data_IF_378694636233
#
_entry.id   IF_378694636233
#
_cell.length_a   1.000
_cell.length_b   1.000
_cell.length_c   1.000
_cell.angle_alpha   90.00
_cell.angle_beta   90.00
_cell.angle_gamma   90.00
#
_symmetry.space_group_name_H-M   'P 1'
#
loop_
_entity.id
_entity.type
_entity.pdbx_description
1 polymer ?
#
# COMPACT_ATOMS: atom_id res chain seq x y z
N UNK A 1 5.48 -56.80 7.87
CA UNK A 1 6.50 -55.56 7.46
C UNK A 1 6.95 -54.96 7.97
N UNK A 2 7.87 -54.89 9.22
CA UNK A 2 8.64 -55.50 9.33
C UNK A 2 9.69 -54.53 9.05
N UNK A 3 10.54 -53.42 9.38
CA UNK A 3 12.02 -53.21 9.69
C UNK A 3 12.06 -52.03 10.80
N UNK A 4 11.67 -52.91 11.93
CA UNK A 4 12.95 -51.87 13.15
C UNK A 4 14.04 -52.15 13.21
N UNK A 5 15.53 -51.42 13.35
CA UNK A 5 16.76 -51.77 13.56
C UNK A 5 16.85 -50.17 13.67
N UNK A 6 18.30 -50.28 14.76
CA UNK A 6 18.80 -50.83 16.03
C UNK A 6 19.35 -50.20 17.14
N UNK A 7 18.80 -50.57 18.35
CA UNK A 7 19.68 -50.30 19.51
C UNK A 7 21.14 -50.53 19.20
N UNK A 8 22.34 -49.66 19.49
CA UNK A 8 22.97 -50.20 19.68
C UNK A 8 23.89 -49.92 21.32
N UNK A 9 23.87 -50.82 22.68
CA UNK A 9 24.35 -51.13 23.64
C UNK A 9 25.69 -50.71 23.34
N UNK A 10 26.54 -50.37 24.50
CA UNK A 10 27.99 -50.60 24.00
C UNK A 10 28.89 -50.26 25.60
N UNK A 11 28.45 -51.43 26.41
CA UNK A 11 28.93 -51.32 27.99
C UNK A 11 30.86 -52.02 27.40
N UNK A 12 31.34 -51.07 27.76
CA UNK A 12 32.32 -51.69 27.95
C UNK A 12 33.15 -51.01 29.74
N UNK A 13 33.01 -52.23 30.48
CA UNK A 13 33.52 -52.00 31.72
C UNK A 13 35.18 -52.02 32.26
N UNK A 14 35.82 -51.72 32.91
CA UNK A 14 36.81 -51.99 33.50
C UNK A 14 38.47 -51.56 33.10
N UNK A 15 38.85 -50.53 33.80
CA UNK A 15 40.27 -50.00 34.01
C UNK A 15 39.93 -49.18 35.27
N UNK A 16 40.31 -49.71 36.47
CA UNK A 16 40.32 -48.88 38.01
C UNK A 16 41.71 -49.09 38.02
N UNK A 17 42.19 -47.21 38.31
CA UNK A 17 43.13 -47.38 39.25
C UNK A 17 42.95 -45.38 38.97
N UNK A 18 42.68 -44.94 39.94
CA UNK A 18 42.80 -43.20 39.14
C UNK A 18 42.20 -42.11 39.65
N UNK A 19 42.42 -41.52 40.86
CA UNK A 19 41.28 -40.42 41.41
C UNK A 19 41.06 -39.23 40.68
N UNK A 20 39.62 -38.80 40.06
CA UNK A 20 39.08 -37.59 40.54
C UNK A 20 37.72 -37.62 39.75
N UNK A 21 36.48 -37.45 41.01
CA UNK A 21 35.39 -36.86 40.54
C UNK A 21 35.22 -35.78 39.57
N UNK A 22 35.20 -35.43 38.14
CA UNK A 22 34.53 -34.62 37.56
C UNK A 22 34.42 -35.27 36.02
N UNK A 23 33.31 -35.75 35.86
CA UNK A 23 33.33 -34.79 34.29
C UNK A 23 31.14 -35.32 34.28
N UNK A 24 30.29 -35.74 35.16
CA UNK A 24 29.23 -35.83 34.48
C UNK A 24 28.29 -34.68 34.73
N UNK A 25 28.69 -33.92 36.09
CA UNK A 25 28.05 -32.60 35.71
C UNK A 25 28.75 -31.52 35.23
N UNK A 26 29.41 -31.00 34.32
CA UNK A 26 29.71 -29.91 33.80
C UNK A 26 28.83 -30.36 32.24
N UNK A 27 29.18 -31.28 31.41
CA UNK A 27 28.19 -31.93 30.48
C UNK A 27 26.55 -31.50 30.70
N UNK A 28 26.27 -31.75 31.93
CA UNK A 28 24.61 -31.15 32.28
C UNK A 28 24.46 -29.48 32.26
N UNK A 29 25.54 -29.07 32.61
CA UNK A 29 26.03 -27.23 32.70
C UNK A 29 25.83 -27.24 31.41
N UNK A 30 26.66 -27.65 30.91
CA UNK A 30 26.59 -27.60 29.03
C UNK A 30 25.97 -27.77 28.35
N UNK A 31 24.91 -28.55 28.71
CA UNK A 31 23.64 -28.78 28.19
C UNK A 31 22.60 -27.81 28.23
N UNK A 32 22.51 -27.39 29.93
CA UNK A 32 21.58 -26.34 29.82
C UNK A 32 21.81 -25.40 29.50
N UNK A 33 23.46 -24.73 29.20
CA UNK A 33 23.51 -23.58 28.42
C UNK A 33 23.45 -23.30 27.06
N UNK A 34 23.67 -24.64 26.25
CA UNK A 34 23.14 -24.87 25.01
C UNK A 34 21.69 -24.85 24.89
N UNK A 35 20.98 -25.51 25.49
CA UNK A 35 19.64 -25.30 25.37
C UNK A 35 18.73 -24.17 25.58
N UNK A 36 19.35 -23.22 26.73
CA UNK A 36 18.93 -21.81 26.54
C UNK A 36 19.30 -20.86 25.29
N UNK A 37 21.08 -21.02 24.77
CA UNK A 37 21.17 -20.47 23.60
C UNK A 37 20.51 -20.61 22.59
N UNK A 38 19.53 -22.34 22.04
CA UNK A 38 19.11 -22.16 21.53
C UNK A 38 17.27 -21.72 21.57
N UNK A 39 16.86 -21.74 22.61
CA UNK A 39 15.77 -20.50 22.24
C UNK A 39 15.72 -19.70 22.44
N UNK A 40 16.95 -18.55 22.77
CA UNK A 40 17.54 -17.33 22.28
C UNK A 40 17.42 -17.08 20.80
N UNK A 41 17.97 -17.97 19.82
CA UNK A 41 18.03 -18.32 18.39
C UNK A 41 17.27 -18.15 17.89
N UNK A 42 15.99 -19.17 18.81
CA UNK A 42 14.55 -19.27 17.71
C UNK A 42 14.05 -18.10 17.98
N UNK A 43 13.97 -17.34 19.43
CA UNK A 43 13.74 -16.32 19.71
C UNK A 43 14.03 -14.68 18.82
N UNK A 44 15.33 -14.82 19.02
CA UNK A 44 15.49 -13.74 17.65
C UNK A 44 15.10 -13.98 16.06
N UNK A 45 15.36 -15.51 16.02
CA UNK A 45 14.28 -15.64 14.40
C UNK A 45 12.89 -15.46 14.66
N UNK A 46 12.04 -15.59 15.02
CA UNK A 46 10.84 -14.69 15.47
C UNK A 46 10.68 -13.72 14.96
N UNK A 47 11.51 -12.72 16.07
CA UNK A 47 11.41 -11.12 15.93
C UNK A 47 11.70 -10.95 14.26
N UNK A 48 12.91 -11.42 13.91
CA UNK A 48 13.27 -11.01 12.50
C UNK A 48 12.16 -11.70 11.39
N UNK A 49 11.55 -12.92 11.58
CA UNK A 49 10.43 -12.93 10.85
C UNK A 49 9.33 -12.08 10.72
N UNK A 50 8.93 -11.54 12.25
CA UNK A 50 7.77 -10.95 12.83
C UNK A 50 8.05 -9.54 11.56
N UNK A 51 9.46 -8.97 11.59
CA UNK A 51 10.04 -7.62 11.03
C UNK A 51 9.62 -7.58 9.30
N UNK A 52 10.34 -9.12 9.04
CA UNK A 52 10.08 -9.21 7.81
C UNK A 52 8.84 -9.62 7.18
N UNK A 53 7.64 -9.98 7.71
CA UNK A 53 6.66 -10.09 7.24
C UNK A 53 5.42 -9.12 7.27
N UNK A 54 5.79 -7.60 8.38
CA UNK A 54 5.85 -6.87 8.51
C UNK A 54 5.84 -5.87 7.10
N UNK A 55 7.41 -5.70 6.67
CA UNK A 55 8.05 -5.17 5.66
C UNK A 55 7.25 -5.69 4.42
N UNK A 56 7.03 -7.04 3.90
CA UNK A 56 6.55 -7.89 3.31
C UNK A 56 4.74 -7.03 2.67
N UNK A 57 3.83 -7.36 4.10
CA UNK A 57 2.53 -7.12 4.26
C UNK A 57 2.35 -5.54 3.56
N UNK A 58 3.08 -4.63 3.85
CA UNK A 58 2.80 -3.40 4.08
C UNK A 58 2.85 -3.13 2.57
N UNK A 59 4.18 -3.26 1.91
CA UNK A 59 4.56 -2.85 0.64
C UNK A 59 3.24 -3.68 -0.21
N UNK A 60 2.93 -4.99 -0.01
CA UNK A 60 2.63 -5.77 -0.64
C UNK A 60 0.63 -5.04 -0.74
N UNK A 61 0.14 -4.55 0.27
CA UNK A 61 -1.14 -3.72 0.43
C UNK A 61 -1.22 -2.24 -0.48
N UNK A 62 -0.06 -1.67 -0.37
CA UNK A 62 0.40 -0.51 -1.35
C UNK A 62 0.80 -0.84 -2.55
N UNK A 63 1.10 -2.25 -3.08
CA UNK A 63 1.02 -2.51 -4.86
C UNK A 63 -0.55 -2.53 -5.48
N UNK A 64 -1.59 -2.58 -4.86
CA UNK A 64 -2.83 -2.71 -5.64
C UNK A 64 -2.94 -1.68 -6.06
N UNK A 65 -2.31 -0.28 -5.95
CA UNK A 65 -2.71 1.24 -6.10
C UNK A 65 -2.21 1.13 -7.72
N UNK A 66 -1.10 0.27 -7.63
CA UNK A 66 0.00 -0.11 -8.70
C UNK A 66 -1.46 -0.45 -9.78
N UNK A 67 -1.82 -1.70 -9.30
CA UNK A 67 -3.41 -2.21 -10.13
C UNK A 67 -3.94 -1.30 -10.78
N UNK A 68 -4.55 -0.34 -10.09
CA UNK A 68 -5.50 0.71 -10.43
C UNK A 68 -5.13 1.56 -11.29
N UNK A 69 -3.55 2.26 -11.47
CA UNK A 69 -3.04 2.79 -12.50
C UNK A 69 -2.85 2.00 -13.91
N UNK A 70 -2.75 0.47 -13.74
CA UNK A 70 -2.73 0.02 -15.18
C UNK A 70 -3.93 0.05 -15.38
N UNK A 71 -4.90 -0.32 -15.06
CA UNK A 71 -6.61 -0.40 -15.15
C UNK A 71 -6.83 1.26 -15.99
N UNK A 72 -6.20 2.31 -15.26
CA UNK A 72 -6.53 3.92 -15.47
C UNK A 72 -6.04 3.97 -17.14
N UNK A 73 -4.45 3.36 -17.26
CA UNK A 73 -4.10 3.49 -18.19
C UNK A 73 -4.39 2.64 -19.74
N UNK A 74 -5.09 1.55 -19.63
CA UNK A 74 -6.13 0.83 -20.52
C UNK A 74 -7.12 1.78 -20.84
N UNK A 75 -7.95 2.37 -19.92
CA UNK A 75 -9.03 3.12 -20.05
C UNK A 75 -9.29 4.36 -20.85
N UNK A 76 -7.59 5.24 -20.86
CA UNK A 76 -7.40 6.05 -21.45
C UNK A 76 -6.65 5.89 -22.89
N UNK A 77 -5.95 4.43 -22.86
CA UNK A 77 -5.91 3.79 -24.47
C UNK A 77 -6.57 3.69 -25.40
N UNK A 78 -7.62 3.01 -24.34
CA UNK A 78 -9.32 2.71 -25.17
C UNK A 78 -9.35 4.10 -26.01
N UNK A 79 -10.03 4.84 -24.79
CA UNK A 79 -10.74 6.40 -25.31
C UNK A 79 -9.72 6.69 -26.36
N UNK A 80 -8.63 6.70 -25.95
CA UNK A 80 -7.70 6.93 -27.69
C UNK A 80 -8.21 6.70 -28.86
N UNK A 81 -7.43 4.90 -28.71
CA UNK A 81 -7.85 3.91 -30.03
C UNK A 81 -9.55 4.77 -30.95
N UNK A 82 -10.71 4.84 -29.89
CA UNK A 82 -12.07 5.34 -30.29
C UNK A 82 -11.82 6.79 -30.86
N UNK A 83 -11.27 7.57 -30.67
CA UNK A 83 -11.17 8.88 -30.92
C UNK A 83 -10.66 9.54 -31.56
N UNK A 84 -9.43 8.61 -32.34
CA UNK A 84 -8.50 8.58 -33.41
C UNK A 84 -8.92 8.28 -34.98
N UNK A 85 -9.61 7.22 -34.95
CA UNK A 85 -10.61 6.99 -36.03
C UNK A 85 -11.49 8.32 -36.53
N UNK A 86 -12.47 8.72 -35.50
CA UNK A 86 -13.44 9.58 -35.24
C UNK A 86 -13.00 11.00 -35.89
N UNK A 87 -11.50 11.27 -35.72
CA UNK A 87 -11.08 12.67 -35.93
C UNK A 87 -11.13 13.08 -37.75
N UNK A 88 -11.24 11.49 -38.40
CA UNK A 88 -10.50 11.15 -39.86
C UNK A 88 -11.55 11.15 -40.32
N UNK A 89 -13.32 11.23 -39.78
CA UNK A 89 -14.41 10.95 -40.99
C UNK A 89 -14.67 12.46 -41.31
N UNK A 90 -14.84 13.62 -40.85
CA UNK A 90 -14.79 14.71 -41.59
C UNK A 90 -14.27 16.23 -40.70
N UNK A 91 -14.76 16.85 -41.20
CA UNK A 91 -13.77 18.45 -40.49
C UNK A 91 -14.51 18.54 -39.05
N UNK A 92 -15.81 18.71 -39.29
CA UNK A 92 -16.69 18.56 -37.75
C UNK A 92 -15.83 17.63 -37.13
N UNK A 93 -16.46 16.21 -36.72
CA UNK A 93 -15.74 15.36 -35.91
C UNK A 93 -14.33 15.29 -35.84
N UNK A 94 -13.36 15.88 -36.68
CA UNK A 94 -12.51 16.52 -36.25
C UNK A 94 -12.16 17.35 -35.36
N UNK A 95 -12.50 18.80 -35.82
CA UNK A 95 -13.15 19.96 -34.73
C UNK A 95 -13.74 19.83 -33.07
N UNK A 96 -14.96 18.53 -33.34
CA UNK A 96 -15.12 18.38 -31.87
C UNK A 96 -14.12 17.56 -31.26
N UNK A 97 -13.50 16.45 -31.84
CA UNK A 97 -12.16 16.06 -30.88
C UNK A 97 -11.05 16.65 -30.37
N UNK A 98 -10.49 17.66 -31.35
CA UNK A 98 -10.02 18.07 -31.26
C UNK A 98 -10.00 19.73 -29.70
N UNK A 99 -11.13 20.22 -30.08
CA UNK A 99 -11.84 20.91 -28.84
C UNK A 99 -11.72 20.23 -27.40
N UNK A 100 -11.82 19.13 -27.30
CA UNK A 100 -12.30 18.45 -26.17
C UNK A 100 -10.81 17.28 -25.65
N UNK A 101 -10.51 16.48 -26.82
CA UNK A 101 -9.34 15.62 -26.63
C UNK A 101 -8.19 16.17 -25.13
N UNK A 102 -7.71 18.13 -25.26
CA UNK A 102 -6.96 18.43 -24.38
C UNK A 102 -7.28 18.07 -22.74
N UNK A 103 -8.65 18.17 -22.44
CA UNK A 103 -9.20 17.59 -21.12
C UNK A 103 -8.77 16.51 -20.69
N UNK A 104 -8.54 15.19 -21.89
CA UNK A 104 -8.49 13.95 -21.26
C UNK A 104 -6.85 13.62 -20.61
N UNK A 105 -6.64 13.26 -19.30
CA UNK A 105 -5.53 13.49 -19.23
C UNK A 105 -4.20 12.21 -19.62
N UNK A 106 -3.29 12.95 -19.63
CA UNK A 106 -2.34 12.24 -20.14
C UNK A 106 -1.50 10.87 -19.28
N UNK A 107 -1.45 9.67 -19.61
CA UNK A 107 -1.20 8.23 -19.25
C UNK A 107 -0.22 8.63 -18.40
N UNK A 108 0.70 9.39 -18.47
CA UNK A 108 2.18 9.34 -18.16
C UNK A 108 2.20 10.02 -16.50
N UNK A 109 1.01 11.22 -16.84
CA UNK A 109 0.82 11.97 -15.79
C UNK A 109 0.01 11.46 -14.40
N UNK A 110 -1.03 10.88 -14.87
CA UNK A 110 -1.37 9.46 -14.30
C UNK A 110 -0.63 8.40 -13.44
N UNK A 111 0.05 8.02 -14.58
CA UNK A 111 0.90 7.38 -13.89
C UNK A 111 2.34 7.67 -12.60
N UNK A 112 2.52 8.61 -12.83
CA UNK A 112 3.76 9.40 -12.04
C UNK A 112 2.80 9.82 -10.52
N UNK A 113 1.62 10.50 -10.94
CA UNK A 113 0.75 10.37 -9.82
C UNK A 113 0.26 9.35 -8.49
N UNK A 114 0.42 8.93 -9.46
CA UNK A 114 -0.49 6.88 -8.71
C UNK A 114 0.83 6.50 -8.29
N UNK A 115 2.04 6.62 -8.93
CA UNK A 115 3.55 6.00 -8.01
C UNK A 115 3.61 7.01 -6.94
N UNK A 116 3.41 8.69 -7.38
CA UNK A 116 3.94 9.45 -6.06
C UNK A 116 3.13 9.01 -4.64
N UNK A 117 1.75 8.85 -5.06
CA UNK A 117 1.05 7.93 -4.00
C UNK A 117 1.74 6.94 -2.92
N UNK A 118 2.06 5.83 -4.04
CA UNK A 118 3.05 4.36 -3.27
C UNK A 118 4.05 5.10 -2.64
N UNK A 119 4.92 5.78 -3.23
CA UNK A 119 6.08 6.22 -3.11
C UNK A 119 6.26 6.56 -1.15
N UNK A 120 5.58 8.19 -1.73
CA UNK A 120 4.79 8.55 -0.14
C UNK A 120 5.12 7.90 0.84
N UNK A 121 4.06 6.61 0.79
CA UNK A 121 4.01 5.68 1.45
C UNK A 121 5.04 4.87 2.48
N UNK A 122 5.72 4.09 0.82
CA UNK A 122 6.61 3.08 1.37
C UNK A 122 7.86 3.78 1.35
N UNK A 123 7.70 5.20 1.36
CA UNK A 123 9.38 5.78 1.97
C UNK A 123 9.43 5.76 3.64
N UNK A 124 8.42 5.76 4.18
CA UNK A 124 7.95 5.41 5.50
C UNK A 124 8.31 4.33 6.14
N UNK A 125 8.03 3.11 5.53
CA UNK A 125 8.17 1.76 6.10
C UNK A 125 9.70 1.68 7.00
N UNK A 126 10.74 2.36 6.92
CA UNK A 126 12.36 1.81 8.05
C UNK A 126 11.67 3.12 9.12
N UNK A 127 11.34 4.54 8.71
CA UNK A 127 10.95 4.98 10.03
C UNK A 127 9.96 4.39 11.09
N UNK A 128 8.87 3.62 10.88
CA UNK A 128 7.91 3.29 11.26
C UNK A 128 8.14 1.44 11.75
N UNK A 129 9.32 1.30 11.61
CA UNK A 129 9.64 -0.15 12.24
C UNK A 129 10.68 0.28 12.85
N UNK A 130 11.42 1.76 12.67
CA UNK A 130 12.53 2.06 13.87
C UNK A 130 12.83 1.59 14.99
N UNK A 131 11.86 1.64 16.41
CA UNK A 131 11.81 1.19 17.64
C UNK A 131 11.87 -0.32 17.69
N UNK A 132 11.09 -1.03 16.51
CA UNK A 132 11.09 -2.47 17.00
C UNK A 132 12.29 -3.15 16.69
N UNK A 133 12.96 -2.32 15.83
CA UNK A 133 14.12 -2.57 15.23
C UNK A 133 15.38 -2.92 15.96
N UNK A 134 15.07 -1.61 16.52
CA UNK A 134 16.19 -1.16 17.55
C UNK A 134 16.64 -2.25 18.87
N UNK A 135 14.79 -2.55 19.04
CA UNK A 135 14.92 -3.42 20.48
C UNK A 135 15.40 -5.16 19.65
N UNK A 136 14.83 -5.18 18.85
CA UNK A 136 15.69 -6.28 18.08
C UNK A 136 17.15 -6.07 18.10
N UNK A 137 17.90 -5.41 17.75
CA UNK A 137 19.09 -5.16 17.95
C UNK A 137 20.29 -5.50 19.25
N UNK A 138 18.97 -4.94 19.91
CA UNK A 138 19.27 -4.34 21.27
C UNK A 138 19.22 -5.89 21.98
N UNK A 139 18.98 -6.75 21.74
CA UNK A 139 18.41 -8.36 22.25
C UNK A 139 19.59 -9.27 21.71
N UNK A 140 19.63 -8.87 20.21
CA UNK A 140 20.19 -9.73 19.06
C UNK A 140 22.22 -9.40 19.90
N UNK A 141 22.35 -7.92 20.48
CA UNK A 141 23.88 -7.90 20.77
C UNK A 141 23.83 -7.63 22.31
N UNK A 142 22.89 -8.00 22.93
CA UNK A 142 22.90 -8.78 24.17
C UNK A 142 22.79 -10.58 23.99
N UNK A 143 22.58 -11.14 23.26
CA UNK A 143 22.98 -12.22 23.53
C UNK A 143 24.09 -12.64 22.59
N UNK A 144 24.48 -11.65 22.05
CA UNK A 144 26.16 -12.23 20.99
C UNK A 144 26.94 -11.98 21.71
N UNK A 145 26.93 -10.66 22.80
CA UNK A 145 28.27 -10.38 23.28
C UNK A 145 28.37 -10.25 24.62
N UNK A 146 26.92 -9.77 25.45
CA UNK A 146 27.01 -9.47 26.98
C UNK A 146 26.71 -10.94 27.55
N UNK A 147 26.47 -11.91 26.86
CA UNK A 147 25.63 -13.06 27.42
C UNK A 147 27.02 -14.46 27.55
N UNK A 148 27.80 -13.97 26.28
CA UNK A 148 28.81 -15.02 26.03
C UNK A 148 29.96 -14.42 26.94
N UNK A 149 30.13 -13.20 27.20
CA UNK A 149 31.37 -12.46 28.36
C UNK A 149 30.77 -13.09 29.77
N UNK A 150 29.44 -13.13 30.02
CA UNK A 150 29.07 -13.04 31.19
C UNK A 150 29.34 -14.78 31.65
N UNK A 151 28.35 -15.80 30.52
CA UNK A 151 29.60 -16.63 31.06
C UNK A 151 30.99 -17.21 31.19
N UNK A 152 31.40 -16.97 30.23
CA UNK A 152 33.04 -16.97 30.32
C UNK A 152 33.50 -16.59 31.96
N UNK A 153 33.09 -15.07 32.14
CA UNK A 153 33.19 -14.76 33.41
C UNK A 153 33.01 -16.11 34.80
N UNK A 154 32.12 -16.57 34.28
CA UNK A 154 31.67 -17.66 35.19
C UNK A 154 32.77 -18.57 35.56
N UNK A 155 33.39 -18.99 34.41
CA UNK A 155 33.94 -20.14 34.13
C UNK A 155 35.57 -19.64 34.72
N UNK A 156 36.25 -18.24 34.27
CA UNK A 156 37.02 -18.15 35.13
C UNK A 156 37.11 -17.99 36.62
N UNK A 157 36.01 -16.97 37.24
CA UNK A 157 35.74 -16.96 38.78
C UNK A 157 35.86 -18.63 39.82
N UNK A 158 35.63 -19.62 38.91
CA UNK A 158 34.95 -20.51 39.38
C UNK A 158 35.52 -21.87 38.95
N UNK A 159 37.12 -21.51 39.02
CA UNK A 159 37.79 -23.17 37.98
C UNK A 159 37.99 -24.51 38.87
N UNK A 160 37.34 -24.56 40.16
CA UNK A 160 37.61 -25.75 40.93
C UNK A 160 36.03 -25.77 41.60
N UNK A 161 35.14 -24.91 41.38
CA UNK A 161 34.21 -25.26 42.27
C UNK A 161 32.97 -25.11 41.17
N UNK A 162 32.49 -26.38 41.21
CA UNK A 162 31.56 -26.63 40.64
C UNK A 162 29.97 -26.35 40.84
N UNK A 163 30.02 -26.27 42.07
CA UNK A 163 28.40 -25.61 43.14
C UNK A 163 28.92 -23.91 42.47
N UNK A 164 29.62 -23.30 42.71
CA UNK A 164 29.88 -21.76 42.57
C UNK A 164 29.42 -21.39 40.73
N UNK A 165 30.23 -22.26 40.01
CA UNK A 165 30.16 -22.59 38.52
C UNK A 165 28.60 -22.38 38.48
N UNK A 166 28.07 -23.81 38.55
CA UNK A 166 26.37 -23.70 38.51
C UNK A 166 25.39 -22.74 39.28
N UNK A 167 25.94 -21.92 40.49
CA UNK A 167 25.19 -21.31 40.91
C UNK A 167 25.12 -19.77 39.60
N UNK A 168 26.38 -19.62 39.69
CA UNK A 168 26.80 -18.63 38.25
C UNK A 168 26.36 -18.54 37.12
N UNK A 169 25.79 -19.86 36.72
CA UNK A 169 25.41 -19.93 35.45
C UNK A 169 23.81 -19.77 35.58
N UNK A 170 23.45 -19.86 36.65
CA UNK A 170 21.96 -19.91 36.49
C UNK A 170 21.38 -18.48 36.73
N UNK A 171 22.25 -17.88 37.95
CA UNK A 171 21.74 -16.53 37.70
C UNK A 171 22.35 -15.78 36.42
N UNK A 172 23.03 -15.78 35.99
CA UNK A 172 23.78 -15.14 34.14
C UNK A 172 22.46 -15.57 33.28
N UNK A 173 21.94 -16.66 33.27
CA UNK A 173 20.52 -17.12 32.44
C UNK A 173 19.33 -16.51 33.05
N UNK A 174 19.28 -16.61 34.31
CA UNK A 174 17.61 -15.75 34.59
C UNK A 174 17.87 -14.21 34.65
N UNK A 175 19.09 -13.95 34.53
CA UNK A 175 19.30 -12.48 34.03
C UNK A 175 18.63 -12.15 32.66
N UNK A 176 19.35 -13.01 31.63
CA UNK A 176 19.08 -12.91 30.43
C UNK A 176 17.94 -13.32 30.26
N UNK A 177 16.82 -14.17 30.93
CA UNK A 177 15.76 -14.48 30.70
C UNK A 177 14.95 -12.82 31.25
N UNK A 178 15.08 -11.99 31.93
CA UNK A 178 14.62 -11.16 32.29
C UNK A 178 14.88 -9.80 31.49
N UNK A 179 16.21 -10.21 31.20
CA UNK A 179 16.25 -8.48 30.16
C UNK A 179 15.84 -8.92 28.70
N UNK A 180 15.26 -10.59 27.87
CA UNK A 180 14.65 -10.80 27.19
C UNK A 180 13.05 -10.67 27.21
N UNK A 181 12.36 -11.02 28.81
CA UNK A 181 11.22 -10.53 28.65
C UNK A 181 10.78 -9.07 28.69
N UNK A 182 11.96 -8.04 29.10
CA UNK A 182 11.51 -6.95 29.16
C UNK A 182 11.62 -6.09 27.47
N UNK A 183 12.93 -6.80 27.05
CA UNK A 183 12.71 -6.36 25.52
C UNK A 183 11.44 -7.05 24.61
N UNK A 184 10.87 -8.19 25.06
CA UNK A 184 9.72 -8.76 24.28
C UNK A 184 8.66 -7.26 24.41
N UNK A 185 8.46 -7.07 25.75
CA UNK A 185 7.29 -6.11 25.96
C UNK A 185 7.60 -4.79 24.95
N UNK A 186 8.94 -4.10 24.79
CA UNK A 186 8.96 -3.41 23.93
C UNK A 186 8.87 -3.43 22.43
N UNK A 187 9.51 -4.58 21.75
CA UNK A 187 9.45 -5.20 20.81
C UNK A 187 7.93 -5.38 20.66
N UNK A 188 6.69 -5.68 21.46
CA UNK A 188 5.62 -6.03 20.98
C UNK A 188 5.02 -4.92 20.78
N UNK A 189 5.20 -3.78 21.83
CA UNK A 189 4.66 -2.20 21.89
C UNK A 189 4.82 -2.33 20.52
N UNK A 190 6.10 -1.68 20.23
CA UNK A 190 6.41 -1.24 18.86
C UNK A 190 5.88 -1.77 17.50
N UNK A 191 5.80 -3.08 17.61
CA UNK A 191 5.15 -3.51 16.58
C UNK A 191 3.53 -3.49 16.51
N UNK A 192 3.10 -3.16 17.70
CA UNK A 192 1.64 -2.82 17.59
C UNK A 192 1.41 -0.88 17.00
N UNK A 193 1.99 -0.06 17.63
CA UNK A 193 2.51 0.89 17.35
C UNK A 193 2.66 1.50 15.81
N UNK A 194 3.59 0.14 15.23
CA UNK A 194 4.16 0.15 13.75
C UNK A 194 2.95 -0.22 13.23
N UNK A 195 2.19 -1.30 13.45
CA UNK A 195 0.92 -1.64 12.70
C UNK A 195 0.07 -0.15 12.51
N UNK A 196 -0.31 0.14 13.44
CA UNK A 196 -1.49 1.58 13.60
C UNK A 196 -0.79 2.82 12.36
N UNK A 197 0.86 2.95 12.42
CA UNK A 197 0.85 4.12 11.78
C UNK A 197 0.86 3.24 10.27
N UNK A 198 1.22 2.36 10.05
CA UNK A 198 0.92 1.54 8.97
C UNK A 198 0.14 1.85 8.33
N UNK A 199 -1.17 1.73 8.70
CA UNK A 199 -2.85 1.23 8.79
C UNK A 199 -3.04 2.95 8.46
N UNK A 200 -2.67 3.93 9.00
CA UNK A 200 -3.11 5.47 8.44
C UNK A 200 -1.90 5.82 7.28
N UNK A 201 -1.17 5.32 7.46
CA UNK A 201 0.32 5.50 5.77
C UNK A 201 -0.39 4.58 4.64
N UNK A 202 -1.34 3.28 4.63
CA UNK A 202 -1.59 2.92 3.72
C UNK A 202 -3.30 3.82 3.18
N UNK A 203 -4.14 3.84 4.60
CA UNK A 203 -4.94 4.68 4.19
C UNK A 203 -4.88 6.37 3.35
N UNK A 204 -3.67 6.84 3.72
CA UNK A 204 -3.33 7.81 3.54
C UNK A 204 -3.17 7.83 1.63
N UNK A 205 -2.48 6.68 1.51
CA UNK A 205 -1.60 6.29 -0.27
C UNK A 205 -2.90 5.82 -0.75
N UNK A 206 -4.13 5.44 -0.67
CA UNK A 206 -5.17 5.37 -1.05
C UNK A 206 -5.92 6.09 -1.36
N UNK A 207 -6.73 7.35 -0.29
CA UNK A 207 -6.81 8.76 -0.98
C UNK A 207 -6.24 9.21 -1.89
N UNK A 208 -4.88 9.08 -1.98
CA UNK A 208 -4.17 10.08 -2.62
C UNK A 208 -4.37 9.36 -4.16
N UNK A 209 -4.18 8.06 -4.09
CA UNK A 209 -4.78 7.28 -4.89
C UNK A 209 -6.20 7.63 -5.68
N UNK A 210 -7.19 7.52 -4.82
CA UNK A 210 -8.51 7.44 -5.26
C UNK A 210 -8.37 8.36 -5.32
N UNK A 211 -8.44 9.89 -5.63
CA UNK A 211 -8.54 11.27 -5.84
C UNK A 211 -7.80 11.66 -7.55
N UNK A 212 -6.86 10.73 -7.33
CA UNK A 212 -6.47 10.86 -8.92
C UNK A 212 -7.39 9.57 -9.84
N UNK A 213 -7.94 8.64 -9.78
CA UNK A 213 -8.50 7.69 -10.57
C UNK A 213 -9.75 8.54 -10.67
N UNK A 214 -10.37 8.85 -9.31
CA UNK A 214 -11.77 10.01 -9.50
C UNK A 214 -11.42 11.07 -10.81
N UNK A 215 -10.70 12.03 -10.08
CA UNK A 215 -10.59 13.18 -11.12
C UNK A 215 -10.03 12.81 -12.28
N UNK A 216 -9.13 11.40 -12.64
CA UNK A 216 -9.03 11.38 -14.29
C UNK A 216 -9.99 10.75 -15.09
N UNK A 217 -11.00 9.63 -14.46
CA UNK A 217 -12.08 9.30 -15.14
C UNK A 217 -13.41 10.53 -14.99
N UNK A 218 -13.40 11.27 -14.39
CA UNK A 218 -14.32 12.31 -14.49
C UNK A 218 -13.84 13.40 -15.92
N UNK A 219 -12.77 13.47 -15.53
CA UNK A 219 -12.43 14.45 -16.87
C UNK A 219 -12.36 13.31 -17.87
N UNK A 220 -11.97 12.43 -17.97
CA UNK A 220 -12.16 11.81 -18.98
C UNK A 220 -14.02 10.99 -19.64
N UNK A 221 -14.53 11.14 -18.92
CA UNK A 221 -16.08 11.20 -19.19
C UNK A 221 -16.74 12.24 -19.26
N UNK A 222 -15.99 13.84 -19.17
CA UNK A 222 -16.62 14.69 -19.61
C UNK A 222 -16.40 15.04 -20.82
N UNK A 223 -14.98 14.49 -21.27
CA UNK A 223 -14.30 14.83 -22.52
C UNK A 223 -15.01 13.85 -23.27
N UNK A 224 -15.42 12.67 -23.38
CA UNK A 224 -15.82 11.89 -24.11
C UNK A 224 -17.37 12.39 -24.22
N UNK A 225 -18.35 12.30 -23.00
CA UNK A 225 -19.70 13.27 -23.31
C UNK A 225 -19.45 14.83 -24.30
N UNK A 226 -18.62 15.43 -24.29
CA UNK A 226 -18.72 16.35 -24.85
C UNK A 226 -17.93 16.25 -26.31
N UNK A 227 -17.42 15.66 -26.61
CA UNK A 227 -17.05 15.12 -28.18
C UNK A 227 -18.87 14.49 -28.78
N UNK A 228 -19.12 13.39 -27.65
CA UNK A 228 -20.15 13.15 -28.40
C UNK A 228 -21.61 13.97 -28.72
N UNK A 229 -21.81 14.95 -27.41
CA UNK A 229 -23.01 15.92 -27.82
C UNK A 229 -22.81 16.47 -28.69
N UNK A 230 -20.91 17.46 -28.93
CA UNK A 230 -20.97 18.10 -29.95
C UNK A 230 -21.29 17.46 -31.90
N UNK A 231 -20.86 15.72 -31.88
CA UNK A 231 -20.96 15.28 -32.85
C UNK A 231 -22.23 14.96 -33.21
N UNK A 232 -23.49 14.46 -32.07
CA UNK A 232 -24.38 14.84 -32.26
C UNK A 232 -25.35 16.39 -32.45
N UNK A 233 -25.19 16.91 -32.22
CA UNK A 233 -25.08 18.75 -32.47
C UNK A 233 -24.94 18.94 -33.58
N UNK A 234 -24.59 18.54 -34.79
CA UNK A 234 -24.12 18.70 -36.16
C UNK A 234 -25.65 18.41 -36.54
N UNK A 235 -26.11 17.36 -36.42
CA UNK A 235 -27.62 17.13 -36.83
C UNK A 235 -28.88 17.74 -36.32
N UNK A 236 -28.62 19.07 -35.42
CA UNK A 236 -29.29 20.24 -35.20
C UNK A 236 -29.14 21.44 -35.74
N UNK A 237 -28.18 21.60 -36.21
CA UNK A 237 -28.11 22.60 -36.73
C UNK A 237 -27.37 22.73 -38.21
N UNK A 238 -27.09 21.21 -38.97
CA UNK A 238 -27.26 21.17 -40.28
C UNK A 238 -28.64 20.82 -40.88
N UNK A 239 -29.49 20.76 -40.54
CA UNK A 239 -30.80 20.63 -41.07
C UNK A 239 -31.52 21.89 -40.92
N UNK A 240 -30.87 23.18 -40.25
CA UNK A 240 -31.72 24.44 -40.48
C UNK A 240 -30.60 24.84 -41.96
N UNK A 241 -31.24 24.90 -43.05
CA UNK A 241 -31.20 26.35 -43.71
C UNK A 241 -31.20 27.36 -43.09
N UNK A 242 -30.12 28.08 -42.26
CA UNK A 242 -30.58 29.82 -41.66
C UNK A 242 -30.66 30.70 -43.06
N UNK A 243 -31.18 30.11 -43.89
CA UNK A 243 -31.13 31.24 -45.67
C UNK A 243 -32.31 31.93 -45.36
N UNK A 244 -33.51 31.56 -44.75
CA UNK A 244 -34.85 31.96 -44.90
C UNK A 244 -35.41 31.89 -43.74
N UNK A 245 -35.18 33.47 -43.13
CA UNK A 245 -35.58 34.02 -42.11
C UNK A 245 -37.02 33.54 -41.68
N UNK A 246 -37.61 33.07 -40.50
CA UNK A 246 -39.24 33.01 -40.68
C UNK A 246 -39.79 34.59 -40.66
N UNK A 247 -41.24 34.47 -40.84
CA UNK A 247 -41.79 35.81 -40.36
C UNK A 247 -42.00 36.19 -39.41
N UNK A 248 -42.03 34.95 -38.44
CA UNK A 248 -42.28 35.19 -37.19
C UNK A 248 -41.31 34.80 -36.53
N UNK A 249 -40.88 35.90 -36.21
CA UNK A 249 -39.29 35.79 -34.74
C UNK A 249 -40.06 36.59 -33.96
N UNK A 250 -39.75 35.77 -32.57
CA UNK A 250 -39.27 35.87 -31.05
C UNK A 250 -37.94 36.35 -30.48
N UNK A 251 -38.07 37.65 -30.22
CA UNK A 251 -36.64 38.23 -29.70
C UNK A 251 -36.94 37.75 -28.42
N UNK A 252 -35.39 36.88 -27.89
CA UNK A 252 -35.42 36.83 -26.68
C UNK A 252 -33.92 37.40 -25.60
N UNK A 253 -34.53 38.84 -25.57
CA UNK A 253 -33.58 39.57 -24.75
C UNK A 253 -32.34 38.68 -23.15
N UNK A 254 -31.56 38.96 -23.55
CA UNK A 254 -30.39 38.55 -22.43
C UNK A 254 -30.68 39.36 -21.03
N UNK A 255 -30.74 40.89 -21.11
CA UNK A 255 -31.21 41.78 -20.53
C UNK A 255 -32.17 42.19 -19.46
N UNK A 256 -33.31 41.45 -19.85
CA UNK A 256 -34.43 42.02 -19.01
C UNK A 256 -35.29 40.70 -18.20
N UNK A 257 -34.72 39.43 -18.09
CA UNK A 257 -35.31 38.32 -18.27
C UNK A 257 -34.56 38.25 -16.78
N UNK A 258 -34.93 37.94 -15.48
CA UNK A 258 -34.96 38.27 -14.37
C UNK A 258 -34.09 36.17 -13.90
N UNK A 259 -32.80 36.14 -14.09
CA UNK A 259 -32.15 34.78 -13.76
C UNK A 259 -32.27 34.15 -12.80
N UNK A 260 -33.27 35.17 -11.19
CA UNK A 260 -33.78 34.10 -10.50
C UNK A 260 -34.81 33.21 -10.68
N UNK A 261 -35.49 33.31 -11.87
CA UNK A 261 -36.22 32.79 -12.40
C UNK A 261 -36.25 31.69 -13.04
N UNK A 262 -35.66 29.80 -12.63
CA UNK A 262 -35.16 28.83 -13.24
C UNK A 262 -36.37 28.48 -14.29
N UNK A 263 -37.66 29.08 -14.75
CA UNK A 263 -38.90 28.75 -15.90
C UNK A 263 -38.95 30.36 -16.68
N UNK A 264 -38.48 29.89 -17.84
CA UNK A 264 -38.42 30.66 -19.26
C UNK A 264 -40.08 30.58 -19.27
N UNK A 265 -40.81 31.50 -19.44
CA UNK A 265 -42.30 31.32 -20.12
C UNK A 265 -42.43 30.81 -21.24
N UNK A 266 -43.07 29.62 -21.48
CA UNK A 266 -43.06 28.85 -23.04
C UNK A 266 -43.21 29.71 -23.87
N UNK A 267 -42.50 29.65 -25.07
CA UNK A 267 -42.71 30.93 -25.83
C UNK A 267 -43.75 30.27 -26.76
N UNK A 268 -44.21 28.81 -26.91
CA UNK A 268 -45.11 28.46 -27.53
C UNK A 268 -46.61 28.69 -26.96
N UNK A 269 -46.96 29.52 -25.88
CA UNK A 269 -48.29 29.05 -25.28
C UNK A 269 -48.97 30.60 -26.08
N UNK A 270 -50.02 29.81 -26.54
CA UNK A 270 -51.19 30.91 -27.44
C UNK A 270 -50.80 31.28 -28.98
N UNK A 271 -50.00 30.46 -29.42
CA UNK A 271 -49.49 30.80 -30.76
C UNK A 271 -50.65 29.37 -31.54
N UNK A 272 -50.95 30.80 -32.49
CA UNK A 272 -52.05 30.13 -33.57
C UNK A 272 -51.66 28.80 -34.08
N UNK A 273 -52.13 28.03 -34.30
CA UNK A 273 -52.35 26.74 -35.35
C UNK A 273 -52.32 27.18 -37.01
N UNK A 274 -52.28 28.05 -37.25
CA UNK A 274 -52.08 29.00 -38.95
C UNK A 274 -50.74 29.04 -38.81
N UNK A 275 -49.25 29.66 -37.49
CA UNK A 275 -48.61 29.75 -37.96
C UNK A 275 -47.46 28.86 -38.29
N UNK A 276 -47.03 28.87 -39.16
CA UNK A 276 -45.86 28.15 -40.66
C UNK A 276 -44.67 27.70 -39.94
N UNK A 277 -44.09 28.79 -39.21
CA UNK A 277 -42.91 28.73 -39.00
C UNK A 277 -42.54 29.92 -37.88
N UNK A 278 -41.85 29.68 -36.70
CA UNK A 278 -41.46 30.84 -35.69
C UNK A 278 -39.55 30.36 -35.64
N UNK A 279 -39.27 31.77 -35.59
CA UNK A 279 -38.15 31.69 -35.49
C UNK A 279 -37.43 32.21 -33.79
N UNK A 280 -36.72 31.88 -33.18
CA UNK A 280 -36.39 32.17 -31.73
C UNK A 280 -34.85 32.77 -31.92
N UNK A 281 -34.72 34.19 -31.57
CA UNK A 281 -33.72 35.25 -31.70
C UNK A 281 -33.34 35.99 -30.56
N UNK A 282 -31.91 35.36 -30.05
CA UNK A 282 -31.53 35.78 -28.74
C UNK A 282 -30.80 37.37 -29.05
N UNK A 283 -31.06 38.32 -28.70
CA UNK A 283 -30.22 39.31 -28.58
C UNK A 283 -29.28 39.55 -27.20
N UNK A 284 -28.43 39.70 -27.48
CA UNK A 284 -26.99 39.92 -26.77
C UNK A 284 -27.50 41.49 -25.89
#
# INVERSE_FOLDING_TARGET
>A
MHSAVLLLLLLFCLGANGDLSTPLVSAHMEDYIAQNQRQYDAKLKNWEDELALFRKTFTSELRAINVHADQLEVKLEEAKARLNPIELIDSWHKHCVQNYSATIPLIANVRSALNGCFNTANSNLNSILTNAQNSFNSLKNFYNSNLKTLLSDCEKRNPKSQMNYTICVENVISTTNTFTQNNQKNFNNYMQQAQCTADIRTTQAWECAFNTVYSTSSSLGTAIRLIDDCIANKLACASVSCTSSCTNQMIISWKENDFLNATIKNPFYGLDSKLSCLEMKFKY
#
